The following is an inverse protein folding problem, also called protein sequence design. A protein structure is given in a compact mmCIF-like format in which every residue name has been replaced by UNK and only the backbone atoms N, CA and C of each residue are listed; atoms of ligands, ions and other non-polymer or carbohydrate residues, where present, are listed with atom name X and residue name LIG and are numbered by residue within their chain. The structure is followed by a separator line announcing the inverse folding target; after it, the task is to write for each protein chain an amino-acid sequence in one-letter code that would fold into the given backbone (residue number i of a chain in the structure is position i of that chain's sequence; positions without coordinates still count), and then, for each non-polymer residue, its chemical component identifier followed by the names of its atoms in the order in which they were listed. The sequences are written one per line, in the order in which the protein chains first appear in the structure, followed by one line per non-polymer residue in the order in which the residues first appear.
data_IF_569058858866
#
_entry.id   IF_569058858866
#
_cell.length_a   1.000
_cell.length_b   1.000
_cell.length_c   1.000
_cell.angle_alpha   90.00
_cell.angle_beta   90.00
_cell.angle_gamma   90.00
#
_symmetry.space_group_name_H-M   'P 1'
#
loop_
_entity.id
_entity.type
_entity.pdbx_description
1 polymer ?
#
# COMPACT_ATOMS: atom_id res chain seq x y z
N UNK A 1 -46.15 -24.00 -44.56
CA UNK A 1 -45.19 -25.09 -43.55
C UNK A 1 -43.79 -23.91 -43.40
N UNK A 2 -43.85 -22.64 -42.52
CA UNK A 2 -43.36 -21.98 -41.80
C UNK A 2 -42.51 -22.38 -40.87
N UNK A 3 -41.42 -22.86 -40.41
CA UNK A 3 -40.73 -22.90 -39.53
C UNK A 3 -40.51 -21.63 -38.95
N UNK A 4 -40.60 -20.86 -37.98
CA UNK A 4 -40.04 -20.00 -36.63
C UNK A 4 -39.17 -20.16 -36.42
N UNK A 5 -37.46 -19.24 -36.74
CA UNK A 5 -36.87 -19.42 -36.29
C UNK A 5 -36.64 -18.57 -35.26
N UNK A 6 -37.00 -19.41 -33.35
CA UNK A 6 -36.82 -18.18 -32.39
C UNK A 6 -35.41 -18.16 -32.07
N UNK A 7 -34.61 -16.70 -32.41
CA UNK A 7 -33.34 -16.62 -32.11
C UNK A 7 -33.14 -16.14 -30.19
N UNK A 8 -32.55 -16.65 -29.86
CA UNK A 8 -32.76 -16.69 -28.19
C UNK A 8 -31.25 -16.04 -27.96
N UNK A 9 -31.52 -14.31 -27.68
CA UNK A 9 -30.75 -13.23 -27.75
C UNK A 9 -30.19 -13.77 -26.20
N UNK A 10 -28.95 -14.61 -25.77
CA UNK A 10 -28.43 -14.39 -24.86
C UNK A 10 -27.64 -12.93 -24.58
N UNK A 11 -28.58 -12.68 -23.43
CA UNK A 11 -27.43 -11.46 -23.13
C UNK A 11 -26.61 -11.99 -22.33
N UNK A 12 -25.18 -11.60 -22.54
CA UNK A 12 -24.19 -11.98 -21.44
C UNK A 12 -24.09 -10.46 -20.94
N UNK A 13 -24.70 -10.87 -19.51
CA UNK A 13 -24.46 -9.64 -18.45
C UNK A 13 -22.30 -9.92 -18.26
N UNK A 14 -21.61 -8.64 -18.53
CA UNK A 14 -20.38 -8.50 -18.45
C UNK A 14 -20.73 -7.82 -16.83
N UNK A 15 -20.00 -8.75 -16.25
CA UNK A 15 -20.26 -8.60 -14.76
C UNK A 15 -18.46 -7.53 -14.93
N UNK A 16 -18.51 -6.46 -15.21
CA UNK A 16 -17.29 -5.60 -14.79
C UNK A 16 -16.74 -5.28 -13.12
N UNK A 17 -15.67 -6.31 -12.88
CA UNK A 17 -15.29 -6.30 -11.64
C UNK A 17 -14.45 -4.98 -11.49
N UNK A 18 -14.71 -3.27 -11.69
CA UNK A 18 -14.05 -2.94 -11.08
C UNK A 18 -13.50 -2.77 -10.02
N UNK A 19 -12.12 -2.80 -10.26
CA UNK A 19 -11.17 -2.57 -8.99
C UNK A 19 -11.53 -1.19 -8.04
N UNK A 20 -11.38 -1.14 -6.79
CA UNK A 20 -11.35 -0.11 -6.14
C UNK A 20 -11.05 1.83 -6.73
N UNK A 21 -11.83 2.47 -6.46
CA UNK A 21 -11.77 3.86 -7.30
C UNK A 21 -10.84 4.40 -6.49
N UNK A 22 -9.85 4.36 -6.83
CA UNK A 22 -8.65 5.76 -7.11
C UNK A 22 -9.40 7.08 -6.89
N UNK A 23 -9.31 7.91 -5.74
CA UNK A 23 -9.78 9.28 -6.06
C UNK A 23 -8.51 9.92 -6.00
N UNK A 24 -7.00 9.95 -5.25
CA UNK A 24 -6.19 10.42 -5.63
C UNK A 24 -5.08 9.58 -5.29
N UNK A 25 -4.38 9.83 -6.53
CA UNK A 25 -2.86 8.93 -5.82
C UNK A 25 -1.69 10.27 -7.16
N UNK A 26 -0.96 10.59 -6.13
CA UNK A 26 0.29 11.47 -6.25
C UNK A 26 1.80 10.88 -5.53
N UNK A 27 2.51 11.43 -6.27
CA UNK A 27 3.83 11.04 -5.62
C UNK A 27 4.70 12.61 -6.18
N UNK A 28 5.14 13.46 -5.28
CA UNK A 28 6.00 14.58 -5.00
C UNK A 28 7.62 13.96 -5.05
N UNK A 29 8.74 15.08 -4.98
CA UNK A 29 10.00 14.76 -4.65
C UNK A 29 10.30 16.40 -4.34
N UNK A 30 10.98 16.72 -3.29
CA UNK A 30 11.39 18.51 -2.80
C UNK A 30 12.21 17.75 -1.42
N UNK A 31 14.03 18.65 -1.90
CA UNK A 31 15.00 18.57 -1.14
C UNK A 31 15.41 16.88 -0.86
N UNK A 32 15.16 16.22 -1.88
CA UNK A 32 16.06 14.59 -0.95
C UNK A 32 14.51 13.68 -0.56
N UNK A 33 13.76 14.35 -0.65
CA UNK A 33 12.00 13.88 0.25
C UNK A 33 10.98 13.46 -0.56
N UNK A 34 10.58 11.95 -0.69
CA UNK A 34 9.64 11.77 -1.28
C UNK A 34 8.42 11.94 -0.64
N UNK A 35 7.10 12.42 -1.28
CA UNK A 35 6.29 12.20 -0.77
C UNK A 35 4.96 11.67 -1.53
N UNK A 36 4.27 10.46 -0.67
CA UNK A 36 3.55 10.10 -1.78
C UNK A 36 2.26 10.22 -0.73
N UNK A 37 1.02 10.84 -1.33
CA UNK A 37 -0.47 10.83 -1.25
C UNK A 37 -1.59 9.83 -2.15
N UNK A 38 -2.27 8.67 -1.41
CA UNK A 38 -3.08 7.89 -1.86
C UNK A 38 -3.99 7.92 -0.74
N UNK A 39 -5.30 8.32 -1.71
CA UNK A 39 -7.39 8.20 -1.51
C UNK A 39 -7.41 7.14 -2.13
N UNK A 40 -8.20 6.18 -1.59
CA UNK A 40 -8.98 4.95 -2.48
C UNK A 40 -9.98 4.68 -1.64
N UNK A 41 -10.98 3.87 -2.25
CA UNK A 41 -12.05 3.52 -1.78
C UNK A 41 -12.22 1.61 -2.30
N UNK A 42 -11.90 0.91 -1.24
CA UNK A 42 -11.83 -0.06 -1.42
C UNK A 42 -12.94 -1.40 -1.61
N UNK A 43 -13.46 -2.04 -1.80
CA UNK A 43 -14.46 -2.89 -1.82
C UNK A 43 -13.85 -3.72 -0.44
N UNK A 44 -14.33 -3.73 0.36
CA UNK A 44 -13.93 -4.48 1.91
C UNK A 44 -14.41 -3.64 3.07
N UNK A 45 -14.87 -4.69 3.82
CA UNK A 45 -15.11 -3.85 5.53
C UNK A 45 -14.14 -3.44 6.00
N UNK A 46 -14.55 -2.21 6.58
CA UNK A 46 -13.46 -1.53 7.24
C UNK A 46 -12.33 -2.98 8.02
N UNK A 47 -13.11 -3.71 9.18
CA UNK A 47 -12.31 -4.79 10.02
C UNK A 47 -11.81 -5.21 9.14
N UNK A 48 -11.98 -6.18 8.52
CA UNK A 48 -11.13 -6.83 7.28
C UNK A 48 -10.17 -5.98 6.77
N UNK A 49 -9.89 -4.68 6.52
CA UNK A 49 -9.00 -3.85 5.88
C UNK A 49 -8.31 -3.20 7.20
N UNK A 50 -8.85 -2.73 8.22
CA UNK A 50 -7.81 -2.90 9.52
C UNK A 50 -6.89 -3.73 9.73
N UNK A 51 -8.01 -4.88 10.22
CA UNK A 51 -6.96 -6.47 10.40
C UNK A 51 -5.68 -6.58 9.43
N UNK A 52 -5.69 -7.04 8.39
CA UNK A 52 -4.98 -6.76 7.33
C UNK A 52 -3.87 -5.78 7.89
N UNK A 53 -3.92 -4.69 7.31
CA UNK A 53 -2.93 -3.70 7.54
C UNK A 53 -2.35 -3.06 9.21
N UNK A 54 -3.01 -3.78 9.50
CA UNK A 54 -2.22 -3.74 11.45
C UNK A 54 -1.72 -5.33 11.67
N UNK A 55 -2.01 -6.07 11.08
CA UNK A 55 -0.90 -7.34 11.10
C UNK A 55 0.84 -7.31 10.59
N UNK A 56 1.44 -6.69 11.52
CA UNK A 56 2.60 -6.15 11.21
C UNK A 56 3.70 -7.40 10.53
N UNK A 57 3.48 -8.89 11.40
CA UNK A 57 3.96 -9.40 10.52
C UNK A 57 4.16 -10.19 9.16
N UNK A 58 2.59 -9.40 8.63
CA UNK A 58 1.98 -10.03 7.76
C UNK A 58 2.04 -9.18 6.28
N UNK A 59 2.80 -7.80 6.87
CA UNK A 59 2.83 -7.46 5.41
C UNK A 59 3.52 -7.40 3.76
N UNK A 60 4.11 -7.78 4.19
CA UNK A 60 4.66 -8.99 2.71
C UNK A 60 3.76 -9.48 1.83
N UNK A 61 2.28 -9.57 2.45
CA UNK A 61 1.10 -10.26 1.74
C UNK A 61 0.52 -8.96 0.94
N UNK A 62 0.68 -7.98 1.33
CA UNK A 62 0.03 -6.87 0.58
C UNK A 62 0.86 -6.26 -0.08
N UNK A 63 2.06 -5.80 0.00
CA UNK A 63 3.28 -5.12 -0.97
C UNK A 63 4.53 -6.45 -1.15
N UNK A 64 4.59 -6.87 -2.70
CA UNK A 64 5.81 -7.83 -3.20
C UNK A 64 7.02 -6.88 -3.10
N UNK A 65 7.29 -6.03 -2.54
CA UNK A 65 8.51 -4.89 -2.62
C UNK A 65 8.48 -5.39 -1.33
N UNK A 66 8.53 -5.90 -0.22
CA UNK A 66 8.33 -6.13 1.01
C UNK A 66 8.73 -7.93 1.01
N UNK A 67 10.21 -7.72 1.57
CA UNK A 67 10.77 -9.50 1.60
C UNK A 67 10.92 -9.69 2.63
N UNK A 68 10.37 -9.35 3.95
CA UNK A 68 10.58 -9.05 5.21
C UNK A 68 9.98 -8.21 5.81
N UNK A 69 9.53 -8.95 7.07
CA UNK A 69 8.49 -8.04 7.69
C UNK A 69 8.47 -9.16 9.12
N UNK A 70 8.96 -8.38 10.06
CA UNK A 70 8.49 -8.60 11.53
C UNK A 70 8.64 -7.53 12.55
N UNK A 71 7.95 -7.76 13.78
CA UNK A 71 7.50 -7.12 15.13
C UNK A 71 8.37 -7.15 16.22
N UNK A 72 9.33 -6.23 16.13
CA UNK A 72 10.38 -6.48 17.06
C UNK A 72 10.04 -5.93 18.83
N UNK A 73 9.12 -5.25 18.68
CA UNK A 73 8.14 -5.15 19.84
C UNK A 73 7.62 -6.02 20.81
N UNK A 74 7.44 -6.24 22.01
CA UNK A 74 5.63 -7.13 22.61
C UNK A 74 4.92 -6.21 21.25
N UNK A 75 3.58 -7.11 21.15
CA UNK A 75 2.38 -6.63 20.56
C UNK A 75 1.66 -5.90 21.61
N UNK A 76 1.81 -5.92 22.97
CA UNK A 76 0.67 -5.14 24.21
C UNK A 76 1.02 -3.70 24.11
N UNK A 77 2.57 -3.27 23.81
CA UNK A 77 3.26 -2.10 23.75
C UNK A 77 2.34 -0.87 22.99
N UNK A 78 2.03 0.20 23.54
CA UNK A 78 1.25 1.34 22.95
C UNK A 78 2.12 1.58 21.85
N UNK A 79 3.97 1.56 22.12
CA UNK A 79 4.89 1.82 20.75
C UNK A 79 5.15 0.85 20.47
N UNK A 80 4.17 0.16 19.13
CA UNK A 80 5.27 -1.14 18.78
C UNK A 80 6.61 -0.65 17.61
N UNK A 81 7.56 -1.81 17.87
CA UNK A 81 8.84 -1.25 16.66
C UNK A 81 8.71 -2.41 16.03
N UNK A 82 8.60 -1.98 14.62
CA UNK A 82 9.00 -3.09 13.25
C UNK A 82 10.18 -2.87 12.40
N UNK A 83 10.63 -4.20 11.82
CA UNK A 83 11.49 -4.11 10.87
C UNK A 83 10.54 -3.99 9.55
N UNK A 84 11.05 -3.55 8.35
CA UNK A 84 10.52 -3.67 6.98
C UNK A 84 11.78 -3.99 6.90
N UNK A 85 11.61 -5.01 5.25
CA UNK A 85 12.68 -5.37 4.72
C UNK A 85 12.59 -4.97 2.95
N UNK A 86 12.73 -4.10 2.10
CA UNK A 86 11.75 -3.44 0.68
C UNK A 86 13.37 -4.26 -0.23
N UNK A 87 12.50 -4.67 -1.76
CA UNK A 87 13.59 -5.03 -2.42
C UNK A 87 13.16 -4.29 -3.41
N UNK A 88 13.69 -3.46 -4.45
CA UNK A 88 13.43 -2.67 -5.69
C UNK A 88 13.66 -2.96 -6.76
N UNK A 89 14.32 -3.15 -7.83
CA UNK A 89 14.82 -2.86 -9.05
C UNK A 89 14.53 -1.65 -9.85
N UNK A 90 15.37 -0.54 -9.97
CA UNK A 90 15.33 0.89 -10.87
C UNK A 90 15.94 0.17 -12.11
N UNK A 91 15.73 -0.12 -13.25
CA UNK A 91 16.14 -0.78 -14.26
C UNK A 91 16.75 -1.85 -13.77
N UNK A 92 18.05 -2.23 -14.13
CA UNK A 92 19.06 -3.12 -13.80
C UNK A 92 19.59 -2.96 -12.44
N UNK A 93 19.62 -1.97 -11.59
CA UNK A 93 19.89 -1.68 -10.31
C UNK A 93 18.71 -2.38 -9.59
N UNK A 94 19.41 -3.20 -8.79
CA UNK A 94 18.34 -4.10 -7.25
C UNK A 94 19.25 -3.94 -6.26
N UNK A 95 18.50 -2.91 -5.57
CA UNK A 95 18.88 -2.35 -4.30
C UNK A 95 17.33 -3.39 -2.77
N UNK A 96 18.45 -3.89 -1.98
CA UNK A 96 17.76 -4.06 -0.71
C UNK A 96 17.67 -2.92 0.45
N UNK A 97 16.78 -2.40 1.10
CA UNK A 97 16.79 -1.64 2.14
C UNK A 97 15.93 -2.02 3.29
N UNK A 98 16.63 -1.78 4.38
CA UNK A 98 16.22 -2.10 6.16
C UNK A 98 15.29 -0.52 6.40
N UNK A 99 14.39 -1.07 6.66
CA UNK A 99 13.70 0.07 7.85
C UNK A 99 13.02 -0.38 8.86
N UNK A 100 13.65 0.12 10.06
CA UNK A 100 12.97 -0.27 11.34
C UNK A 100 11.99 1.50 11.71
N UNK A 101 11.04 1.04 12.17
CA UNK A 101 10.28 2.11 12.66
C UNK A 101 9.20 1.72 13.51
N UNK A 102 8.87 2.99 14.51
CA UNK A 102 8.04 3.06 15.51
C UNK A 102 6.56 2.57 14.97
N UNK A 103 5.52 2.79 15.42
CA UNK A 103 4.32 2.55 15.16
C UNK A 103 2.95 2.40 16.16
N UNK A 104 2.54 3.55 15.91
CA UNK A 104 1.24 3.73 17.03
C UNK A 104 -0.09 3.76 16.17
N UNK A 105 -1.04 3.17 16.73
CA UNK A 105 -2.47 3.16 16.27
C UNK A 105 -3.24 4.06 17.32
N UNK A 106 -4.52 5.01 16.68
CA UNK A 106 -5.61 5.61 17.59
C UNK A 106 -6.84 5.55 16.58
N UNK A 107 -7.56 5.40 17.15
CA UNK A 107 -8.99 4.90 16.84
C UNK A 107 -8.38 4.16 15.04
N UNK A 108 -8.55 4.85 14.22
CA UNK A 108 -8.93 4.39 12.79
C UNK A 108 -7.44 4.89 11.66
N UNK A 109 -6.40 5.06 12.79
CA UNK A 109 -5.30 5.96 11.89
C UNK A 109 -3.91 5.16 12.50
N UNK A 110 -3.11 4.99 11.37
CA UNK A 110 -1.69 3.87 12.13
C UNK A 110 -0.42 4.73 11.65
N UNK A 111 0.17 5.39 12.43
CA UNK A 111 1.39 6.51 12.59
C UNK A 111 2.38 5.69 12.43
N UNK A 112 3.47 5.55 11.55
CA UNK A 112 4.87 4.99 11.66
C UNK A 112 6.03 6.09 11.41
N UNK A 113 7.06 6.34 12.21
CA UNK A 113 8.38 7.25 11.97
C UNK A 113 9.17 6.05 12.13
N UNK A 114 10.36 6.78 11.28
CA UNK A 114 11.66 5.71 10.90
C UNK A 114 12.54 5.93 11.96
N UNK A 115 13.37 4.87 12.39
CA UNK A 115 14.43 5.17 13.24
C UNK A 115 16.01 4.90 12.46
N UNK A 116 15.94 6.08 11.92
CA UNK A 116 17.04 6.69 11.16
C UNK A 116 19.01 5.85 11.43
N UNK A 117 18.87 5.94 12.63
CA UNK A 117 20.00 5.21 13.13
C UNK A 117 19.84 3.35 12.70
N UNK A 118 19.15 2.78 12.74
CA UNK A 118 18.86 1.56 12.86
C UNK A 118 18.30 0.98 11.07
N UNK A 119 18.20 2.30 10.11
CA UNK A 119 17.59 2.19 9.12
C UNK A 119 18.31 2.84 7.66
N UNK A 120 18.22 2.37 6.58
CA UNK A 120 18.14 2.80 5.38
C UNK A 120 18.08 4.35 5.00
N UNK A 121 17.38 4.84 5.74
CA UNK A 121 16.68 6.23 5.08
C UNK A 121 17.12 7.18 6.31
N UNK A 122 17.07 8.27 5.85
CA UNK A 122 17.16 9.62 7.05
C UNK A 122 16.18 9.72 7.73
N UNK A 123 15.16 9.79 7.00
CA UNK A 123 13.71 10.50 7.46
C UNK A 123 12.48 9.59 7.18
N UNK A 124 11.75 8.78 7.54
CA UNK A 124 10.08 8.30 6.99
C UNK A 124 9.11 8.28 7.91
N UNK A 125 8.34 8.88 7.58
CA UNK A 125 7.02 9.05 8.17
C UNK A 125 5.62 8.67 7.72
N UNK A 126 4.86 7.86 7.87
CA UNK A 126 3.60 7.84 7.32
C UNK A 126 2.33 7.89 7.95
N UNK A 127 1.36 7.83 7.82
CA UNK A 127 0.12 7.87 8.35
C UNK A 127 -0.91 7.32 7.21
N UNK A 128 -1.17 6.39 7.99
CA UNK A 128 -2.52 5.30 7.61
C UNK A 128 -3.82 5.26 8.19
N UNK A 129 -5.07 6.22 7.09
CA UNK A 129 -6.38 6.14 7.73
C UNK A 129 -7.23 5.40 7.06
N UNK A 130 -7.96 4.44 7.79
CA UNK A 130 -8.63 3.79 7.27
C UNK A 130 -10.29 3.87 8.01
N UNK A 131 -10.94 4.45 6.63
CA UNK A 131 -12.42 4.71 7.26
C UNK A 131 -13.56 3.92 6.44
N UNK A 132 -14.69 3.30 7.32
CA UNK A 132 -15.69 2.83 6.65
C UNK A 132 -16.90 4.01 6.08
N UNK A 133 -16.94 3.40 4.92
CA UNK A 133 -17.71 3.91 3.96
C UNK A 133 -19.04 3.43 4.10
N UNK A 134 -19.46 2.19 3.99
CA UNK A 134 -20.65 1.65 4.37
C UNK A 134 -20.06 -0.11 4.74
N UNK A 135 -21.00 -0.73 4.79
CA UNK A 135 -20.42 -2.18 5.36
C UNK A 135 -19.99 -3.02 4.81
N UNK A 136 -19.60 -2.79 3.52
CA UNK A 136 -18.88 -3.71 2.64
C UNK A 136 -17.94 -2.66 1.45
N UNK A 137 -17.72 -1.28 2.52
CA UNK A 137 -16.61 -0.60 1.21
C UNK A 137 -15.86 0.20 2.45
N UNK A 138 -14.20 0.66 2.44
CA UNK A 138 -13.78 1.51 3.52
C UNK A 138 -12.88 2.32 2.15
N UNK A 139 -12.47 3.49 2.83
CA UNK A 139 -12.05 4.47 2.46
C UNK A 139 -10.44 4.52 2.86
N UNK A 140 -9.12 4.35 2.46
CA UNK A 140 -7.97 4.05 2.50
C UNK A 140 -7.14 5.47 2.24
N UNK A 141 -6.84 6.22 2.81
CA UNK A 141 -5.92 7.20 3.06
C UNK A 141 -4.52 7.32 3.55
N UNK A 142 -3.54 7.28 2.76
CA UNK A 142 -1.99 7.24 2.66
C UNK A 142 -1.13 8.26 2.78
N UNK A 143 -0.71 8.68 3.55
CA UNK A 143 0.23 9.83 3.87
C UNK A 143 1.73 9.02 4.15
N UNK A 144 2.99 9.34 3.05
CA UNK A 144 3.93 8.92 3.50
C UNK A 144 5.12 9.92 2.94
N UNK A 145 5.75 10.36 3.69
CA UNK A 145 7.12 10.63 3.20
C UNK A 145 8.35 10.17 3.93
N UNK A 146 9.30 9.43 2.52
CA UNK A 146 10.54 9.37 3.15
C UNK A 146 11.63 9.51 2.44
N UNK A 147 12.76 9.36 2.87
CA UNK A 147 14.25 10.29 2.48
C UNK A 147 14.92 9.39 2.74
N UNK A 148 15.70 8.40 1.37
CA UNK A 148 16.67 7.50 1.08
C UNK A 148 18.26 8.07 1.41
N UNK A 149 18.67 7.11 2.33
CA UNK A 149 20.20 7.36 2.39
C UNK A 149 20.93 6.43 1.63
N UNK A 150 20.23 5.87 0.59
CA UNK A 150 21.10 5.29 -0.15
C UNK A 150 21.32 6.11 -1.59
N UNK A 151 21.96 5.81 -2.65
CA UNK A 151 22.97 6.49 -4.25
C UNK A 151 21.64 6.57 -4.85
N UNK A 152 21.10 7.60 -5.19
CA UNK A 152 19.81 7.55 -5.91
C UNK A 152 20.34 8.30 -7.81
N UNK A 153 20.34 7.72 -8.59
CA UNK A 153 20.80 8.61 -9.64
C UNK A 153 20.22 10.11 -10.16
N UNK A 154 21.00 11.15 -9.67
CA UNK A 154 20.32 12.64 -10.35
C UNK A 154 19.35 13.00 -11.29
N UNK A 155 19.13 12.17 -12.06
CA UNK A 155 18.41 12.89 -13.42
C UNK A 155 17.40 11.61 -13.17
N UNK A 156 17.57 10.74 -13.47
CA UNK A 156 16.37 9.76 -13.75
C UNK A 156 16.02 8.81 -12.66
N UNK A 157 16.79 8.91 -11.46
CA UNK A 157 16.30 8.82 -10.34
C UNK A 157 14.96 9.12 -9.60
N UNK A 158 14.42 10.45 -9.73
CA UNK A 158 13.77 11.01 -8.87
C UNK A 158 12.54 10.42 -9.26
N UNK A 159 12.47 10.48 -10.92
CA UNK A 159 11.67 10.29 -11.90
C UNK A 159 11.29 8.73 -11.73
N UNK A 160 12.13 8.09 -11.54
CA UNK A 160 12.08 6.26 -11.18
C UNK A 160 11.72 6.23 -10.03
N UNK A 161 11.99 6.72 -8.87
CA UNK A 161 11.61 6.18 -7.63
C UNK A 161 9.80 6.78 -7.43
N UNK A 162 9.82 7.98 -8.27
CA UNK A 162 7.92 8.29 -7.77
C UNK A 162 7.14 7.32 -8.99
N UNK A 163 7.74 6.84 -9.80
CA UNK A 163 6.97 5.80 -10.57
C UNK A 163 6.57 4.43 -10.25
N UNK A 164 7.65 4.08 -9.45
CA UNK A 164 8.08 3.28 -8.60
C UNK A 164 6.70 3.33 -7.62
N UNK A 165 7.02 4.09 -6.43
CA UNK A 165 6.23 4.09 -5.33
C UNK A 165 4.83 4.14 -5.76
N UNK A 166 4.63 5.29 -6.82
CA UNK A 166 3.23 5.01 -7.23
C UNK A 166 2.37 3.88 -7.61
N UNK A 167 3.31 2.96 -8.58
CA UNK A 167 3.29 1.69 -9.10
C UNK A 167 2.55 0.49 -7.65
N UNK A 168 3.45 0.88 -6.96
CA UNK A 168 3.23 -0.18 -5.90
C UNK A 168 2.32 0.23 -4.90
N UNK A 169 1.84 1.52 -4.54
CA UNK A 169 0.82 1.69 -3.91
C UNK A 169 -0.35 1.64 -4.39
N UNK A 170 -0.94 1.46 -6.03
CA UNK A 170 -1.45 1.24 -6.82
C UNK A 170 -2.00 -0.69 -6.31
N UNK A 171 -1.16 -1.29 -6.25
CA UNK A 171 -0.75 -2.71 -5.82
C UNK A 171 -0.77 -3.55 -4.75
N UNK A 172 -0.66 -2.36 -3.83
CA UNK A 172 -1.23 -2.62 -2.46
C UNK A 172 -2.18 -2.52 -2.35
N UNK A 173 -3.35 -1.72 -2.63
CA UNK A 173 -4.73 -1.18 -3.02
C UNK A 173 -5.10 -2.72 -3.63
N UNK A 174 -4.80 -2.73 -4.70
CA UNK A 174 -5.35 -4.70 -5.19
C UNK A 174 -5.25 -5.28 -4.32
N UNK A 175 -4.21 -5.51 -3.87
CA UNK A 175 -3.84 -6.68 -2.97
C UNK A 175 -4.67 -6.86 -1.81
N UNK A 176 -4.95 -5.80 -1.11
CA UNK A 176 -5.98 -5.63 -0.17
C UNK A 176 -7.51 -5.65 -0.23
N UNK A 177 -7.84 -5.28 -1.66
CA UNK A 177 -8.97 -6.02 -1.77
C UNK A 177 -9.06 -7.29 -2.14
N UNK A 178 -8.13 -8.27 -2.91
CA UNK A 178 -8.16 -9.67 -3.27
C UNK A 178 -8.31 -10.42 -1.78
N UNK A 179 -7.55 -10.13 -0.90
CA UNK A 179 -7.28 -10.33 -0.04
C UNK A 179 -8.31 -10.38 0.99
N UNK A 180 -9.41 -9.22 1.49
CA UNK A 180 -10.23 -9.10 2.06
C UNK A 180 -11.44 -9.70 1.54
N UNK A 181 -11.44 -9.49 0.02
CA UNK A 181 -13.02 -10.06 -0.88
C UNK A 181 -13.23 -11.52 -0.51
N UNK A 182 -11.94 -12.38 -0.08
CA UNK A 182 -11.89 -13.93 0.05
C UNK A 182 -12.32 -14.84 1.14
N UNK A 183 -12.52 -13.87 2.34
CA UNK A 183 -12.21 -14.20 3.49
C UNK A 183 -14.14 -13.80 4.01
#
# INVERSE_FOLDING_TARGET
MLRSFQFFLVLLFSIQVSAGEVQQAAVSHKDGVYTLELDVVVRSAYEAVYAIVTDYDQLHLISEMLVETSLLSEAEAEIKRRKLVTRTCILIFCFTAVMIEDVWETDNTINTKIIPEDSDYKYGMTTWTVDAVDDQSSRIKLYCELQPDFWIPPFVGPYLMKKTMLREAKKTVLRIEELTSNG
#
